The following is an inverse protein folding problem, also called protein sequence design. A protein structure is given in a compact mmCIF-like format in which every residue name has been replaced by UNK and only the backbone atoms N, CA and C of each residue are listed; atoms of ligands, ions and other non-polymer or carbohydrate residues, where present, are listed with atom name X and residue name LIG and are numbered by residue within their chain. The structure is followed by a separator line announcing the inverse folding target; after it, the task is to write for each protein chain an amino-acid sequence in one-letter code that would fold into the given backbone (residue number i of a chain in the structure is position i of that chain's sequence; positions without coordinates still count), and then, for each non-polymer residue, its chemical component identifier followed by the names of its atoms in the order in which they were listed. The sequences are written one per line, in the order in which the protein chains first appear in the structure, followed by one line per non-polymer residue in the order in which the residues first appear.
data_IF_070906794840
#
_entry.id   IF_070906794840
#
_cell.length_a   1.000
_cell.length_b   1.000
_cell.length_c   1.000
_cell.angle_alpha   90.00
_cell.angle_beta   90.00
_cell.angle_gamma   90.00
#
_symmetry.space_group_name_H-M   'P 1'
#
loop_
_entity.id
_entity.type
_entity.pdbx_description
1 polymer ?
#
# COMPACT_ATOMS: atom_id res chain seq x y z
N UNK A 1 -10.53 8.38 -9.80
CA UNK A 1 -9.25 7.75 -10.85
C UNK A 1 -9.17 6.38 -9.81
N UNK A 2 -8.77 5.70 -10.31
CA UNK A 2 -8.26 4.25 -10.30
C UNK A 2 -6.82 4.22 -10.40
N UNK A 3 -5.68 2.98 -9.49
CA UNK A 3 -4.34 3.53 -9.95
C UNK A 3 -4.50 2.20 -11.25
N UNK A 4 -3.20 2.47 -11.65
CA UNK A 4 -3.11 1.72 -12.98
C UNK A 4 -1.89 0.53 -12.14
N UNK A 5 -3.09 -0.74 -12.40
CA UNK A 5 -2.51 -1.92 -11.67
C UNK A 5 -1.29 -2.47 -12.60
N UNK A 6 -0.26 -3.08 -12.25
CA UNK A 6 0.79 -4.09 -12.96
C UNK A 6 0.80 -5.03 -12.71
N UNK A 7 1.31 -6.15 -12.95
CA UNK A 7 2.06 -7.17 -12.85
C UNK A 7 3.41 -7.78 -13.21
N UNK A 8 4.56 -7.61 -12.70
CA UNK A 8 5.64 -8.15 -13.10
C UNK A 8 6.49 -9.88 -13.01
N UNK A 9 7.42 -9.89 -13.37
CA UNK A 9 7.83 -11.02 -13.00
C UNK A 9 8.61 -11.39 -11.50
N UNK A 10 9.30 -10.43 -11.32
CA UNK A 10 10.13 -9.76 -10.39
C UNK A 10 10.37 -8.79 -9.33
N UNK A 11 10.19 -8.04 -8.80
CA UNK A 11 10.66 -6.67 -8.26
C UNK A 11 11.83 -7.36 -7.08
N UNK A 12 12.60 -6.05 -6.65
CA UNK A 12 13.48 -5.95 -5.75
C UNK A 12 13.46 -7.11 -4.37
N UNK A 13 14.47 -7.73 -4.18
CA UNK A 13 14.71 -8.70 -2.68
C UNK A 13 13.72 -8.00 -1.87
N UNK A 14 12.53 -9.23 -1.00
CA UNK A 14 11.47 -8.57 0.25
C UNK A 14 10.76 -7.11 -0.18
N UNK A 15 10.32 -7.10 -1.08
CA UNK A 15 9.48 -6.65 -2.06
C UNK A 15 8.48 -7.06 -2.77
N UNK A 16 7.00 -7.32 -2.11
CA UNK A 16 5.93 -8.03 -3.04
C UNK A 16 5.15 -7.15 -4.07
N UNK A 17 5.18 -5.46 -3.65
CA UNK A 17 4.34 -4.77 -4.44
C UNK A 17 4.50 -3.26 -4.09
N UNK A 18 4.47 -2.50 -4.86
CA UNK A 18 5.09 -1.05 -4.78
C UNK A 18 4.17 0.04 -5.65
N UNK A 19 4.10 1.25 -4.74
CA UNK A 19 3.35 2.01 -5.53
C UNK A 19 3.84 3.17 -5.91
N UNK A 20 3.89 3.40 -7.16
CA UNK A 20 4.67 4.47 -8.58
C UNK A 20 3.79 5.25 -8.98
N UNK A 21 2.98 6.01 -8.39
CA UNK A 21 1.65 6.62 -8.81
C UNK A 21 1.92 7.16 -10.50
N UNK A 22 1.21 7.24 -11.53
CA UNK A 22 -0.68 5.78 -11.22
C UNK A 22 -0.26 5.14 -11.08
N UNK A 23 1.01 4.13 -10.70
CA UNK A 23 1.23 2.62 -10.88
C UNK A 23 1.46 2.63 -9.26
N UNK A 24 0.28 0.88 -9.71
CA UNK A 24 0.59 -0.02 -8.14
C UNK A 24 1.33 -1.44 -8.95
N UNK A 25 2.58 -1.58 -8.45
CA UNK A 25 3.29 -2.77 -9.21
C UNK A 25 3.20 -3.63 -8.44
N UNK A 26 2.66 -5.07 -8.66
CA UNK A 26 3.14 -6.21 -8.01
C UNK A 26 3.49 -7.41 -8.60
N UNK A 27 4.32 -7.69 -7.46
CA UNK A 27 5.25 -9.02 -7.91
C UNK A 27 4.15 -10.13 -8.15
N UNK A 28 4.42 -11.45 -9.55
CA UNK A 28 3.58 -12.11 -9.68
C UNK A 28 3.11 -13.35 -8.77
N UNK A 29 1.77 -13.23 -8.81
CA UNK A 29 1.66 -14.19 -7.15
C UNK A 29 1.19 -13.29 -6.56
N UNK A 30 1.27 -12.03 -5.94
CA UNK A 30 1.10 -11.06 -4.78
C UNK A 30 -0.32 -10.27 -4.79
N UNK A 31 -0.46 -10.38 -6.78
CA UNK A 31 -1.79 -9.26 -6.76
C UNK A 31 -2.93 -9.53 -6.24
N UNK A 32 -3.38 -11.19 -5.40
CA UNK A 32 -4.42 -11.21 -5.13
C UNK A 32 -4.53 -11.43 -3.43
N UNK A 33 -3.32 -10.87 -2.79
CA UNK A 33 -2.83 -10.81 -1.42
C UNK A 33 -3.67 -9.38 -1.39
N UNK A 34 -4.58 -9.72 -0.59
CA UNK A 34 -6.04 -8.27 -0.53
C UNK A 34 -5.32 -7.13 0.53
N UNK A 35 -4.99 -7.94 1.76
CA UNK A 35 -4.16 -7.10 2.39
C UNK A 35 -2.77 -5.77 1.96
N UNK A 36 -1.96 -6.99 1.16
CA UNK A 36 -1.14 -6.09 0.69
C UNK A 36 -1.61 -5.02 -0.64
N UNK A 37 -2.59 -5.46 -1.57
CA UNK A 37 -3.36 -4.54 -1.88
C UNK A 37 -3.63 -3.33 -1.22
N UNK A 38 -4.36 -3.66 -0.54
CA UNK A 38 -5.31 -2.27 0.20
C UNK A 38 -3.47 -1.45 1.03
N UNK A 39 -2.43 -2.14 1.44
CA UNK A 39 -1.53 -1.07 1.88
C UNK A 39 -1.09 -0.26 0.32
N UNK A 40 -1.03 -0.59 -0.62
CA UNK A 40 -0.51 -0.11 -1.35
C UNK A 40 -1.80 0.66 -2.06
N UNK A 41 -3.17 0.74 -2.30
CA UNK A 41 -3.97 1.35 -2.49
C UNK A 41 -4.03 2.64 -1.70
N UNK A 42 -4.23 2.52 -0.20
CA UNK A 42 -3.83 3.67 0.95
C UNK A 42 -2.78 4.45 0.30
N UNK A 43 -1.08 4.14 0.16
CA UNK A 43 0.20 4.75 -0.62
C UNK A 43 -0.38 5.96 -1.70
N UNK A 44 -1.40 5.14 -2.40
CA UNK A 44 -1.67 5.44 -4.27
C UNK A 44 -2.28 6.92 -3.93
N UNK A 45 -3.58 6.35 -2.83
CA UNK A 45 -4.39 7.49 -2.15
C UNK A 45 -4.28 8.83 -1.31
N UNK A 46 -2.70 8.15 -1.05
CA UNK A 46 -2.50 9.25 0.46
C UNK A 46 -1.42 10.18 -0.72
N UNK A 47 -0.60 9.36 -1.57
CA UNK A 47 0.26 10.46 -2.65
C UNK A 47 -0.77 11.51 -3.20
N UNK A 48 -2.17 10.97 -3.47
CA UNK A 48 -3.06 11.54 -4.88
C UNK A 48 -3.74 12.84 -3.72
N UNK A 49 -3.86 12.74 -2.27
CA UNK A 49 -4.28 13.52 -1.57
C UNK A 49 -3.32 14.93 -1.49
N UNK A 50 -1.97 14.08 -0.82
CA UNK A 50 -0.84 15.16 -0.48
C UNK A 50 -0.10 15.74 -1.54
N UNK A 51 -0.44 15.19 -2.82
CA UNK A 51 0.06 15.88 -4.08
C UNK A 51 1.72 14.75 -4.29
N UNK A 52 1.71 14.17 -5.15
CA UNK A 52 2.39 13.06 -5.95
C UNK A 52 3.81 13.35 -5.41
N UNK A 53 4.48 14.41 -5.60
CA UNK A 53 5.72 14.92 -5.57
C UNK A 53 6.10 15.30 -4.69
N UNK A 54 5.12 16.04 -3.74
CA UNK A 54 5.22 16.55 -2.28
C UNK A 54 5.53 15.34 -1.24
N UNK A 55 4.63 14.15 -1.60
CA UNK A 55 4.47 13.03 -0.97
C UNK A 55 5.89 11.89 -1.66
N UNK A 56 6.66 12.07 -2.41
CA UNK A 56 7.12 11.19 -2.70
C UNK A 56 8.49 11.51 -2.12
N UNK A 57 8.54 13.26 -1.91
CA UNK A 57 9.75 14.09 -1.30
C UNK A 57 10.02 13.56 0.10
N UNK A 58 8.80 13.93 0.60
CA UNK A 58 8.77 13.71 2.20
C UNK A 58 9.08 12.21 2.40
N UNK A 59 8.59 11.07 1.53
CA UNK A 59 9.28 9.91 1.85
C UNK A 59 10.40 9.55 2.19
N UNK A 60 11.06 9.61 0.83
CA UNK A 60 12.65 9.58 0.61
C UNK A 60 13.41 10.40 1.64
N UNK A 61 13.44 12.12 1.84
CA UNK A 61 13.93 12.52 3.33
C UNK A 61 13.81 11.29 3.94
N UNK A 62 12.61 11.19 4.67
CA UNK A 62 12.11 10.12 5.83
C UNK A 62 13.14 9.01 6.02
N UNK A 63 13.20 8.20 4.53
CA UNK A 63 13.82 6.80 4.82
C UNK A 63 14.68 6.43 5.21
N UNK A 64 15.75 7.37 5.15
CA UNK A 64 17.51 6.82 5.81
C UNK A 64 17.35 6.94 7.21
N UNK A 65 16.03 7.10 8.21
CA UNK A 65 15.52 7.41 9.73
C UNK A 65 14.96 6.15 9.80
N UNK A 66 14.53 5.42 9.13
CA UNK A 66 13.10 4.16 9.03
C UNK A 66 13.83 2.96 8.34
N UNK A 67 14.92 2.57 8.47
CA UNK A 67 15.18 1.37 7.25
C UNK A 67 15.03 0.34 8.39
N UNK A 68 14.94 -1.25 7.49
CA UNK A 68 15.10 -2.13 7.74
C UNK A 68 13.88 -2.31 9.05
N UNK A 69 13.80 -2.99 10.04
CA UNK A 69 12.84 -3.23 11.25
C UNK A 69 11.93 -2.04 11.45
N UNK A 70 12.53 -0.92 11.53
CA UNK A 70 11.97 0.93 11.52
C UNK A 70 11.27 1.35 10.37
N UNK A 71 11.05 0.31 8.88
CA UNK A 71 10.15 0.73 8.44
C UNK A 71 8.88 0.42 8.51
N UNK A 72 8.11 -0.26 9.25
CA UNK A 72 7.20 0.03 9.87
C UNK A 72 6.50 1.38 10.52
N UNK A 73 7.76 2.16 10.91
CA UNK A 73 7.24 3.56 11.96
C UNK A 73 7.32 4.53 10.85
N UNK A 74 7.38 4.39 9.66
CA UNK A 74 7.91 5.73 8.62
C UNK A 74 6.46 6.36 8.53
N UNK A 75 6.42 7.46 8.99
CA UNK A 75 5.60 8.11 9.09
C UNK A 75 4.10 8.30 7.98
N UNK A 76 5.01 7.72 6.86
CA UNK A 76 4.29 7.48 5.90
C UNK A 76 3.07 6.06 5.69
N UNK A 77 3.90 5.32 6.44
CA UNK A 77 3.61 3.91 6.31
C UNK A 77 3.19 3.52 7.55
N UNK A 78 2.61 4.04 8.82
CA UNK A 78 2.50 3.80 9.48
C UNK A 78 0.96 3.37 9.64
N UNK A 79 0.00 4.57 8.96
CA UNK A 79 -1.12 4.34 9.14
C UNK A 79 -1.58 3.24 7.74
N UNK A 80 -1.06 2.80 7.29
CA UNK A 80 -1.31 1.91 6.04
C UNK A 80 -1.65 0.67 6.45
N UNK A 81 -0.90 0.25 7.39
CA UNK A 81 -0.40 -1.04 8.83
C UNK A 81 -1.95 -1.17 9.57
N UNK A 82 -2.47 -0.13 10.07
CA UNK A 82 -3.90 -0.92 10.39
C UNK A 82 -4.80 -0.85 9.96
N UNK A 83 -4.68 -0.37 8.73
CA UNK A 83 -5.97 -0.85 7.03
C UNK A 83 -5.56 -2.22 7.19
N UNK A 84 -3.83 -2.37 6.77
CA UNK A 84 -3.90 -3.97 6.28
C UNK A 84 -4.35 -4.42 7.26
N UNK A 85 -4.20 -4.82 8.79
CA UNK A 85 -4.43 -5.22 10.08
C UNK A 85 -5.98 -5.38 9.81
N UNK A 86 -6.82 -4.37 9.80
CA UNK A 86 -7.97 -4.20 9.43
C UNK A 86 -8.48 -5.83 8.74
N UNK A 87 -8.55 -5.64 7.41
CA UNK A 87 -8.67 -6.65 6.00
C UNK A 87 -7.74 -8.08 6.79
N UNK A 88 -6.86 -8.24 7.30
CA UNK A 88 -6.27 -9.33 8.31
C UNK A 88 -7.28 -9.81 8.65
N UNK A 89 -7.65 -9.52 9.77
CA UNK A 89 -8.66 -9.93 11.13
C UNK A 89 -10.51 -10.10 10.70
N UNK A 90 -10.60 -9.17 9.63
CA UNK A 90 -12.07 -9.51 8.96
C UNK A 90 -11.68 -10.45 8.05
N UNK A 91 -10.56 -10.93 7.06
CA UNK A 91 -10.94 -12.21 6.29
C UNK A 91 -10.79 -13.36 7.48
N UNK A 92 -10.12 -13.07 8.45
CA UNK A 92 -9.69 -14.31 9.14
C UNK A 92 -11.35 -14.24 10.40
N UNK A 93 -12.24 -13.67 10.36
CA UNK A 93 -13.38 -13.68 10.88
C UNK A 93 -14.47 -14.15 9.97
N UNK A 94 -13.97 -13.86 8.52
CA UNK A 94 -15.12 -14.18 7.60
C UNK A 94 -16.22 -13.26 7.51
N UNK A 95 -15.77 -12.09 7.72
CA UNK A 95 -16.73 -10.50 7.88
C UNK A 95 -16.62 -10.28 6.08
N UNK A 96 -18.02 -9.47 5.96
CA UNK A 96 -17.47 -8.56 4.90
C UNK A 96 -16.92 -7.78 4.81
N UNK A 97 -16.07 -7.14 3.53
CA UNK A 97 -14.93 -6.27 3.16
C UNK A 97 -15.62 -5.49 2.80
N UNK A 98 -16.79 -5.06 2.90
CA UNK A 98 -17.34 -4.05 1.66
C UNK A 98 -17.24 -2.36 1.76
N UNK A 99 -16.91 -2.61 3.22
CA UNK A 99 -17.50 -1.23 3.58
C UNK A 99 -15.44 -0.70 3.44
N UNK A 100 -14.58 -1.19 4.32
CA UNK A 100 -13.04 -1.10 4.11
C UNK A 100 -12.62 -0.77 2.59
N UNK A 101 -12.96 -1.51 2.23
CA UNK A 101 -12.84 -1.45 0.29
C UNK A 101 -13.27 -0.50 -0.21
N UNK A 102 -14.52 0.13 0.03
CA UNK A 102 -15.21 1.35 -0.55
C UNK A 102 -14.61 2.39 0.17
N UNK A 103 -14.30 2.75 1.40
CA UNK A 103 -13.48 3.55 2.29
C UNK A 103 -12.15 4.09 1.31
N UNK A 104 -11.66 2.78 1.00
CA UNK A 104 -9.94 2.75 0.03
C UNK A 104 -10.19 2.77 -1.27
N UNK A 105 -11.57 2.87 -1.91
CA UNK A 105 -11.82 3.35 -3.06
C UNK A 105 -11.63 2.28 -4.08
N UNK A 106 -12.28 0.69 -3.68
CA UNK A 106 -11.41 -0.26 -4.23
C UNK A 106 -12.65 -1.16 -4.50
N UNK A 107 -13.84 -0.49 -4.65
CA UNK A 107 -15.31 -0.87 -4.65
C UNK A 107 -15.29 -0.69 -6.27
#
# INVERSE_FOLDING_TARGET
MKPIELTVPALQKGVDAMTLWPFIIYRRGSRDDLPLRCHEWFHWRHALRWGVLPWYAAYLLLKPFYLGARTRLHPLEVPAYPMQQQIIDMQAAGTSLDGPLAELGMA
#
